data_IF_543780257129
#
_entry.id   IF_543780257129
#
_cell.length_a   1.000
_cell.length_b   1.000
_cell.length_c   1.000
_cell.angle_alpha   90.00
_cell.angle_beta   90.00
_cell.angle_gamma   90.00
#
_symmetry.space_group_name_H-M   'P 1'
#
loop_
_entity.id
_entity.type
_entity.pdbx_description
1 polymer ?
#
# COMPACT_ATOMS: atom_id res chain seq x y z
N UNK A 1 -7.84 -7.28 17.98
CA UNK A 1 -6.04 -7.93 18.54
C UNK A 1 -5.49 -6.72 18.16
N UNK A 2 -4.37 -6.64 18.97
CA UNK A 2 -3.56 -5.72 19.24
C UNK A 2 -2.76 -5.56 17.73
N UNK A 3 -2.41 -4.34 17.13
CA UNK A 3 -1.62 -4.26 15.95
C UNK A 3 -0.24 -4.42 16.84
N UNK A 4 1.31 -5.37 16.10
CA UNK A 4 2.25 -5.31 16.18
C UNK A 4 2.64 -4.03 15.62
N UNK A 5 3.09 -3.23 16.44
CA UNK A 5 4.05 -2.10 15.86
C UNK A 5 5.30 -2.00 16.13
N UNK A 6 6.46 -1.36 15.62
CA UNK A 6 7.68 -1.58 15.74
C UNK A 6 8.56 -0.64 14.69
N UNK A 7 9.80 -0.07 14.84
CA UNK A 7 10.37 0.91 14.39
C UNK A 7 11.25 0.12 13.56
N UNK A 8 11.48 0.34 12.19
CA UNK A 8 12.15 -0.51 11.46
C UNK A 8 13.39 0.11 10.94
N UNK A 9 14.97 0.12 11.09
CA UNK A 9 15.83 1.08 10.59
C UNK A 9 16.32 -0.01 9.32
N UNK A 10 16.17 -0.68 9.04
CA UNK A 10 16.41 -1.70 7.54
C UNK A 10 16.43 -1.29 6.44
N UNK A 11 16.21 -0.15 5.54
CA UNK A 11 15.71 0.34 4.24
C UNK A 11 14.69 -0.97 3.72
N UNK A 12 13.93 -0.71 3.69
CA UNK A 12 12.77 -1.19 2.23
C UNK A 12 12.08 -1.02 1.51
N UNK A 13 12.34 -1.39 0.15
CA UNK A 13 11.52 -1.39 -1.14
C UNK A 13 10.92 -1.90 -1.66
N UNK A 14 10.36 -1.14 -2.72
CA UNK A 14 9.15 -2.01 -3.33
C UNK A 14 9.25 -1.35 -4.74
N UNK A 15 9.11 -2.71 -5.72
CA UNK A 15 9.07 -2.03 -7.37
C UNK A 15 7.70 -2.69 -7.84
N UNK A 16 6.57 -1.42 -8.05
CA UNK A 16 5.56 -2.26 -8.32
C UNK A 16 5.16 -0.92 -9.57
N UNK A 17 3.77 -1.95 -10.65
CA UNK A 17 3.10 -1.62 -11.38
C UNK A 17 2.10 -1.47 -11.30
N UNK A 18 1.57 -0.34 -11.43
CA UNK A 18 0.10 -0.34 -11.76
C UNK A 18 -0.54 1.17 -12.10
N UNK A 19 -1.04 2.01 -11.79
CA UNK A 19 -2.17 3.13 -11.69
C UNK A 19 -1.96 4.40 -10.28
N UNK A 20 -2.07 5.28 -11.04
CA UNK A 20 -2.42 6.83 -10.16
C UNK A 20 -3.48 7.17 -10.38
N UNK A 21 -3.54 8.47 -9.32
CA UNK A 21 -4.67 9.52 -9.07
C UNK A 21 -4.09 10.49 -8.06
N UNK A 22 -4.68 11.21 -8.10
CA UNK A 22 -4.59 12.62 -7.28
C UNK A 22 -6.17 12.36 -6.97
N UNK A 23 -5.97 12.11 -5.14
CA UNK A 23 -7.23 12.21 -4.15
C UNK A 23 -7.88 13.64 -4.99
N UNK A 24 -8.87 13.50 -4.37
CA UNK A 24 -10.20 14.75 -4.35
C UNK A 24 -10.54 14.62 -2.68
N UNK A 25 -10.11 16.21 -2.13
CA UNK A 25 -9.88 16.32 -0.89
C UNK A 25 -11.95 16.30 -0.72
N UNK A 26 -12.08 15.85 0.41
CA UNK A 26 -13.82 15.84 0.52
C UNK A 26 -14.27 14.34 0.15
N UNK A 27 -13.61 13.66 -0.29
CA UNK A 27 -14.39 12.57 -0.65
C UNK A 27 -13.85 11.03 -0.52
N UNK A 28 -14.28 10.10 -0.46
CA UNK A 28 -13.48 9.02 0.49
C UNK A 28 -12.28 7.96 -0.81
N UNK A 29 -11.13 8.13 0.29
CA UNK A 29 -9.98 7.02 -0.37
C UNK A 29 -10.41 5.49 -0.84
N UNK A 30 -11.61 5.29 -0.75
CA UNK A 30 -12.33 4.02 -0.95
C UNK A 30 -12.80 4.07 -2.50
N UNK A 31 -13.31 5.15 -2.99
CA UNK A 31 -13.71 5.42 -4.63
C UNK A 31 -12.67 5.04 -5.31
N UNK A 32 -11.14 6.22 -4.86
CA UNK A 32 -10.00 5.98 -5.60
C UNK A 32 -9.73 4.45 -5.44
N UNK A 33 -9.12 3.66 -4.61
CA UNK A 33 -8.82 2.92 -4.39
C UNK A 33 -9.62 1.98 -5.39
N UNK A 34 -11.03 1.84 -5.17
CA UNK A 34 -11.49 1.25 -6.04
C UNK A 34 -11.73 1.07 -7.74
N UNK A 35 -11.62 2.51 -8.13
CA UNK A 35 -11.28 2.73 -9.63
C UNK A 35 -9.78 2.19 -9.54
N UNK A 36 -8.76 2.32 -9.39
CA UNK A 36 -7.09 1.99 -9.19
C UNK A 36 -7.10 0.39 -9.53
N UNK A 37 -7.55 -0.33 -8.37
CA UNK A 37 -7.91 -1.52 -8.51
C UNK A 37 -8.26 -2.29 -9.84
N UNK A 38 -9.67 -1.65 -10.05
CA UNK A 38 -10.12 -1.88 -11.46
C UNK A 38 -9.34 -1.63 -12.53
N UNK A 39 -8.61 -0.40 -12.78
CA UNK A 39 -8.19 -1.19 -13.91
C UNK A 39 -6.74 -1.51 -13.67
N UNK A 40 -6.05 -1.70 -12.80
CA UNK A 40 -4.65 -2.48 -12.30
C UNK A 40 -5.23 -4.19 -12.83
N UNK A 41 -6.41 -4.79 -12.50
CA UNK A 41 -6.69 -5.79 -12.64
C UNK A 41 -7.08 -6.09 -13.62
N UNK A 42 -7.54 -5.36 -14.60
CA UNK A 42 -8.29 -5.05 -15.89
C UNK A 42 -7.09 -5.26 -17.07
N UNK A 43 -5.72 -4.40 -16.78
CA UNK A 43 -4.33 -4.85 -17.49
C UNK A 43 -4.03 -5.80 -17.15
N UNK A 44 -3.84 -6.63 -15.85
CA UNK A 44 -3.50 -7.87 -15.53
C UNK A 44 -3.51 -8.96 -16.70
N UNK A 45 -5.57 -9.01 -16.48
CA UNK A 45 -6.24 -10.30 -16.89
C UNK A 45 -6.36 -9.66 -18.41
N UNK A 46 -6.19 -8.42 -19.15
CA UNK A 46 -6.16 -8.47 -20.59
C UNK A 46 -4.62 -8.81 -21.12
N UNK A 47 -3.73 -8.61 -20.36
CA UNK A 47 -2.31 -8.72 -21.13
C UNK A 47 -1.38 -10.39 -20.51
N UNK A 48 -2.36 -10.82 -19.70
CA UNK A 48 -2.36 -11.81 -19.12
C UNK A 48 -0.43 -12.01 -18.27
N UNK A 49 -0.76 -10.96 -17.43
CA UNK A 49 0.99 -10.40 -17.05
C UNK A 49 0.96 -11.55 -15.06
N UNK A 50 1.92 -12.42 -15.53
CA UNK A 50 2.40 -12.97 -14.35
C UNK A 50 3.07 -11.96 -13.17
N UNK A 51 2.46 -12.17 -12.01
CA UNK A 51 2.75 -11.21 -10.84
C UNK A 51 2.87 -12.30 -9.40
N UNK A 52 3.25 -11.15 -8.53
CA UNK A 52 2.80 -11.88 -6.69
C UNK A 52 1.43 -12.11 -6.26
N UNK A 53 0.94 -11.29 -6.78
CA UNK A 53 -0.37 -11.08 -6.37
C UNK A 53 -0.86 -10.69 -5.04
N UNK A 54 -0.11 -9.50 -4.42
CA UNK A 54 -0.34 -8.87 -3.32
C UNK A 54 -0.14 -7.60 -3.52
N UNK A 55 -1.79 -7.01 -3.56
CA UNK A 55 -1.70 -5.79 -3.66
C UNK A 55 -1.10 -4.54 -2.74
N UNK A 56 -0.27 -3.69 -3.55
CA UNK A 56 -0.10 -2.40 -2.84
C UNK A 56 -0.86 -1.19 -3.24
N UNK A 57 -1.07 -0.32 -1.79
CA UNK A 57 -1.36 0.87 -2.15
C UNK A 57 -0.37 2.07 -1.63
N UNK A 58 0.04 3.24 -2.32
CA UNK A 58 0.83 4.03 -2.06
C UNK A 58 0.14 5.12 -1.79
N UNK A 59 0.55 5.90 -0.70
CA UNK A 59 -0.12 7.24 -0.46
C UNK A 59 1.08 7.91 -0.52
N UNK A 60 1.23 9.08 -1.41
CA UNK A 60 2.24 9.83 -1.59
C UNK A 60 2.02 11.43 -1.43
N UNK A 61 3.23 12.24 -1.26
CA UNK A 61 3.08 13.68 -0.70
C UNK A 61 1.72 14.40 -2.14
N UNK A 62 1.43 15.55 -1.76
CA UNK A 62 0.13 16.23 -2.71
C UNK A 62 -0.78 15.25 -2.83
N UNK A 63 -1.18 14.33 -2.45
CA UNK A 63 -2.40 13.50 -2.57
C UNK A 63 -2.45 12.57 -3.71
N UNK A 64 -1.29 12.12 -4.12
CA UNK A 64 -1.03 11.17 -5.21
C UNK A 64 -0.95 9.83 -4.62
N UNK A 65 -2.45 9.02 -5.02
CA UNK A 65 -2.79 7.32 -4.61
C UNK A 65 -2.21 6.75 -5.40
N UNK A 66 -1.71 5.78 -5.28
CA UNK A 66 -0.70 4.22 -6.66
C UNK A 66 -1.75 3.20 -6.28
N UNK A 67 -2.66 2.63 -7.13
CA UNK A 67 -2.32 0.97 -6.73
C UNK A 67 -1.57 0.02 -8.20
N UNK A 68 -0.44 -0.77 -6.80
CA UNK A 68 -0.11 -1.81 -8.13
C UNK A 68 0.21 -3.21 -7.36
N UNK A 69 1.03 -3.74 -8.27
CA UNK A 69 1.39 -5.44 -7.72
C UNK A 69 3.06 -5.40 -7.85
N UNK A 70 3.60 -6.26 -7.82
CA UNK A 70 5.09 -6.69 -7.93
C UNK A 70 4.79 -7.73 -9.40
N UNK A 71 5.20 -7.54 -10.32
CA UNK A 71 4.74 -8.08 -11.67
C UNK A 71 6.09 -9.37 -12.01
N UNK A 72 6.19 -10.40 -12.42
CA UNK A 72 7.47 -11.02 -12.75
C UNK A 72 8.15 -10.66 -13.52
N UNK A 73 9.91 -10.71 -13.34
CA UNK A 73 10.43 -10.34 -14.44
C UNK A 73 10.28 -10.47 -16.17
N UNK A 74 9.83 -10.55 -16.42
CA UNK A 74 9.56 -11.40 -17.99
C UNK A 74 8.15 -10.93 -17.72
N UNK A 75 7.21 -10.23 -17.35
CA UNK A 75 6.00 -9.28 -17.79
C UNK A 75 6.34 -7.98 -17.23
N UNK A 76 7.24 -7.81 -16.20
CA UNK A 76 8.02 -6.28 -16.05
C UNK A 76 8.51 -6.22 -17.41
N UNK A 77 9.78 -6.71 -18.03
CA UNK A 77 9.89 -6.55 -18.95
C UNK A 77 9.74 -6.33 -20.25
N UNK A 78 8.12 -6.90 -20.39
CA UNK A 78 7.62 -7.01 -21.97
C UNK A 78 7.52 -5.21 -21.80
N UNK A 79 6.86 -4.07 -21.25
CA UNK A 79 6.69 -2.63 -21.15
C UNK A 79 5.16 -2.83 -22.08
N UNK A 80 4.08 -3.73 -22.11
CA UNK A 80 3.16 -3.69 -23.10
C UNK A 80 1.91 -4.02 -22.67
N UNK A 81 1.80 -3.17 -21.40
CA UNK A 81 0.93 -3.17 -20.16
C UNK A 81 0.24 -1.88 -19.95
N UNK A 82 0.98 -1.08 -20.40
CA UNK A 82 0.00 0.79 -20.07
C UNK A 82 0.51 0.94 -18.44
N UNK A 83 0.68 0.32 -17.64
CA UNK A 83 1.50 0.40 -16.10
C UNK A 83 2.11 1.57 -15.99
N UNK A 84 1.97 2.11 -14.81
CA UNK A 84 2.99 3.21 -14.49
C UNK A 84 4.26 2.19 -13.73
N UNK A 85 5.66 2.39 -13.92
CA UNK A 85 6.33 1.82 -12.78
C UNK A 85 6.49 2.67 -11.46
N UNK A 86 6.48 2.35 -10.52
CA UNK A 86 7.01 3.08 -9.36
C UNK A 86 7.80 2.59 -8.39
N UNK A 87 8.89 3.44 -8.22
CA UNK A 87 9.91 2.64 -7.29
C UNK A 87 9.69 2.88 -5.47
N UNK A 88 9.61 2.39 -4.45
CA UNK A 88 8.95 3.54 -2.99
C UNK A 88 10.30 2.61 -2.62
N UNK A 89 11.11 3.77 -1.89
CA UNK A 89 12.31 3.18 -0.72
C UNK A 89 12.03 3.88 0.12
N UNK A 90 12.20 3.23 1.62
CA UNK A 90 11.29 3.82 2.81
C UNK A 90 12.48 3.47 3.72
N UNK A 91 13.35 4.52 4.19
CA UNK A 91 14.54 4.39 4.59
C UNK A 91 14.74 4.11 5.64
N UNK A 92 13.41 4.85 6.87
CA UNK A 92 12.94 4.68 7.87
C UNK A 92 11.85 4.78 8.68
N UNK A 93 11.47 4.06 9.27
CA UNK A 93 9.48 3.59 8.81
C UNK A 93 9.37 3.15 10.04
N UNK A 94 7.77 3.28 10.17
CA UNK A 94 7.12 2.16 11.76
C UNK A 94 6.44 1.60 10.79
N UNK A 95 6.41 0.13 10.99
CA UNK A 95 5.56 -1.04 10.63
C UNK A 95 4.60 -1.43 11.58
N UNK A 96 3.58 -1.59 11.07
CA UNK A 96 2.27 -2.34 11.99
C UNK A 96 1.65 -3.24 11.01
N UNK A 97 1.21 -4.02 11.70
CA UNK A 97 0.10 -5.18 10.97
C UNK A 97 -1.12 -5.10 11.47
N UNK A 98 -2.16 -4.73 10.94
CA UNK A 98 -4.02 -5.08 10.75
C UNK A 98 -4.01 -6.38 10.37
N UNK A 99 -5.44 -7.05 11.78
CA UNK A 99 -5.87 -8.25 11.15
C UNK A 99 -6.89 -8.00 11.50
N UNK A 100 -8.00 -7.56 10.80
CA UNK A 100 -9.18 -7.69 10.79
C UNK A 100 -10.04 -7.12 9.49
N UNK A 101 -11.41 -6.55 9.55
CA UNK A 101 -12.01 -5.61 8.46
C UNK A 101 -11.23 -4.18 7.97
N UNK A 102 -11.43 -4.05 7.14
CA UNK A 102 -10.78 -2.56 6.36
C UNK A 102 -11.50 -1.54 6.90
N UNK A 103 -12.21 -1.39 7.85
CA UNK A 103 -12.82 -0.04 8.14
C UNK A 103 -12.44 0.20 9.63
N UNK A 104 -11.53 -0.60 9.72
CA UNK A 104 -11.45 -0.47 11.29
C UNK A 104 -9.23 0.08 11.04
N UNK A 105 -9.00 -0.23 9.91
CA UNK A 105 -7.37 0.18 9.30
C UNK A 105 -7.14 2.07 9.94
N UNK A 106 -8.17 2.87 10.50
CA UNK A 106 -8.06 3.93 11.05
C UNK A 106 -7.63 3.79 12.38
N UNK A 107 -7.84 2.91 13.29
CA UNK A 107 -7.41 2.40 14.51
C UNK A 107 -5.89 2.37 14.49
N UNK A 108 -5.68 0.94 13.56
CA UNK A 108 -4.11 1.07 13.27
C UNK A 108 -3.18 2.27 12.98
N UNK A 109 -3.60 3.00 11.97
CA UNK A 109 -2.94 4.37 11.87
C UNK A 109 -2.65 5.51 13.44
N UNK A 110 -3.80 5.28 13.45
CA UNK A 110 -3.44 6.24 15.47
C UNK A 110 -3.03 5.73 15.96
N UNK A 111 -2.96 4.07 16.33
CA UNK A 111 -2.27 3.70 17.42
C UNK A 111 -0.38 3.90 16.74
N UNK A 112 -0.49 4.05 15.56
CA UNK A 112 1.12 4.32 14.60
C UNK A 112 1.87 5.21 15.22
N UNK A 113 0.41 6.46 14.50
CA UNK A 113 1.31 7.28 15.37
C UNK A 113 1.25 8.01 15.96
N UNK A 114 0.48 7.08 17.42
CA UNK A 114 0.70 7.82 19.04
C UNK A 114 1.72 7.32 19.12
N UNK A 115 2.29 6.05 18.67
CA UNK A 115 4.07 5.74 18.61
C UNK A 115 4.62 6.75 17.97
N UNK A 116 4.57 6.78 17.14
CA UNK A 116 5.76 7.81 16.73
C UNK A 116 5.90 9.23 17.69
N UNK A 117 4.49 9.60 17.77
CA UNK A 117 4.60 11.07 18.51
C UNK A 117 5.24 10.90 20.36
N UNK A 118 4.88 9.42 20.80
CA UNK A 118 5.64 8.87 22.07
C UNK A 118 7.25 8.64 21.72
N UNK A 119 7.62 9.07 20.70
CA UNK A 119 9.05 9.19 20.31
C UNK A 119 9.99 10.13 19.60
N UNK A 120 9.00 11.26 19.94
CA UNK A 120 9.12 12.63 19.32
C UNK A 120 9.24 12.46 17.35
N UNK A 121 8.65 11.69 16.75
CA UNK A 121 8.56 11.54 15.53
C UNK A 121 7.57 11.92 14.58
N UNK A 122 7.42 12.23 13.40
CA UNK A 122 5.91 11.82 12.95
C UNK A 122 6.41 12.00 11.49
N UNK A 123 5.13 10.78 10.98
CA UNK A 123 4.95 10.25 9.87
C UNK A 123 4.61 11.34 8.60
N UNK A 124 5.58 10.52 7.39
CA UNK A 124 5.97 11.48 6.35
C UNK A 124 5.19 10.53 5.31
N UNK A 125 4.79 10.99 4.53
CA UNK A 125 5.03 10.19 2.45
C UNK A 125 6.51 9.96 2.34
N UNK A 126 6.17 8.62 1.77
CA UNK A 126 5.18 7.81 1.39
C UNK A 126 4.50 6.20 2.61
N UNK A 127 3.65 6.63 2.63
CA UNK A 127 2.56 5.19 3.25
C UNK A 127 2.16 3.94 2.20
N UNK A 128 3.03 2.70 2.38
CA UNK A 128 2.96 1.99 1.93
C UNK A 128 1.49 0.56 2.64
N UNK A 129 0.36 0.46 1.95
CA UNK A 129 -0.37 -0.69 2.45
C UNK A 129 -0.10 -1.84 1.57
N UNK A 130 0.20 -3.50 2.25
CA UNK A 130 0.55 -4.01 1.99
C UNK A 130 -0.48 -5.18 1.95
N UNK A 131 -1.62 -5.64 1.19
CA UNK A 131 -2.68 -6.46 1.22
C UNK A 131 -2.24 -7.88 1.27
N UNK A 132 -2.59 -9.06 2.14
CA UNK A 132 -2.49 -10.39 2.70
C UNK A 132 -3.50 -10.99 1.53
N UNK A 133 -3.13 -12.33 1.87
CA UNK A 133 -4.26 -13.11 0.68
C UNK A 133 -5.83 -12.62 1.31
N UNK A 134 -6.52 -12.47 -0.01
CA UNK A 134 -8.28 -12.45 0.44
C UNK A 134 -8.89 -13.48 1.36
N UNK A 135 -9.51 -13.08 1.98
CA UNK A 135 -10.14 -13.86 2.37
C UNK A 135 -11.95 -13.65 2.46
N UNK A 136 -12.91 -14.34 2.90
CA UNK A 136 -14.09 -14.15 2.69
C UNK A 136 -14.79 -13.61 4.20
N UNK A 137 -13.91 -14.45 5.50
CA UNK A 137 -13.95 -14.05 6.66
C UNK A 137 -13.30 -12.62 6.75
N UNK A 138 -14.11 -11.93 6.98
CA UNK A 138 -13.29 -10.32 7.29
C UNK A 138 -12.44 -10.12 8.35
N UNK A 139 -12.72 -11.30 9.16
CA UNK A 139 -11.53 -11.39 10.51
C UNK A 139 -10.53 -12.04 10.17
N UNK A 140 -10.33 -12.45 8.84
CA UNK A 140 -8.70 -13.04 9.09
C UNK A 140 -8.07 -12.19 7.55
N UNK A 141 -8.78 -10.90 7.31
CA UNK A 141 -7.70 -9.83 6.39
C UNK A 141 -6.74 -9.67 7.41
N UNK A 142 -5.66 -9.39 6.80
CA UNK A 142 -4.26 -8.98 6.98
C UNK A 142 -3.74 -7.56 6.48
N UNK A 143 -3.73 -6.77 6.59
CA UNK A 143 -2.73 -5.45 5.81
C UNK A 143 -1.55 -5.02 6.47
N UNK A 144 -0.28 -5.13 6.26
CA UNK A 144 0.73 -4.42 6.69
C UNK A 144 0.95 -3.08 6.17
N UNK A 145 1.26 -2.58 7.21
CA UNK A 145 1.53 -1.23 6.97
C UNK A 145 2.87 -0.63 7.29
N UNK A 146 3.09 0.25 6.49
CA UNK A 146 4.72 1.00 6.53
C UNK A 146 4.29 2.43 6.16
N UNK A 147 5.07 3.22 7.44
CA UNK A 147 4.60 4.60 7.49
C UNK A 147 5.77 4.99 8.00
N UNK A 148 6.51 6.18 6.42
CA UNK A 148 7.76 6.55 6.68
C UNK A 148 7.51 7.34 7.64
N UNK A 149 8.82 7.62 8.34
CA UNK A 149 8.93 8.34 9.64
C UNK A 149 10.15 9.47 9.99
N UNK A 150 10.05 10.26 10.54
CA UNK A 150 11.36 11.43 10.83
C UNK A 150 11.24 11.38 12.31
#
# INVERSE_FOLDING_TARGET
MMAMIRFIEEPKSFVLYGHSKIHVEGTPYSEDVKALMGNLWGDIQTHGLAHRGINHMVYEAGGRVFAGVELEPSSAESGKHGMERLQVTLSHYLYGKHIGPYDRLCETYDAMRAQLAAHGKTDTPPLVEVYGHWSDDPAKLETEIFMSCE
#
